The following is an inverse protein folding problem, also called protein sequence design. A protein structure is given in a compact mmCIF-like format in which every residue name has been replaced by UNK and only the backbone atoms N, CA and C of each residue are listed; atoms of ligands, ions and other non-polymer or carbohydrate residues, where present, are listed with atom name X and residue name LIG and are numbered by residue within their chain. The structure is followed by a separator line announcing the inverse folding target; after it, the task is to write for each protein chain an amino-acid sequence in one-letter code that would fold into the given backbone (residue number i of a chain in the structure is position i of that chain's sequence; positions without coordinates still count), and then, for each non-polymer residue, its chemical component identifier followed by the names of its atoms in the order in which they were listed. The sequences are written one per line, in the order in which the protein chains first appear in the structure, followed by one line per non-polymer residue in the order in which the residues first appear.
data_IF_215971102421
#
_entry.id   IF_215971102421
#
_cell.length_a   1.000
_cell.length_b   1.000
_cell.length_c   1.000
_cell.angle_alpha   90.00
_cell.angle_beta   90.00
_cell.angle_gamma   90.00
#
_symmetry.space_group_name_H-M   'P 1'
#
loop_
_entity.id
_entity.type
_entity.pdbx_description
1 polymer ?
#
# COMPACT_ATOMS: atom_id res chain seq x y z
N UNK A 1 15.95 -11.53 -2.44
CA UNK A 1 15.14 -11.01 -2.87
C UNK A 1 15.14 -9.57 -3.27
N UNK A 2 14.19 -9.53 -4.24
CA UNK A 2 14.66 -8.11 -5.16
C UNK A 2 13.61 -6.58 -3.84
N UNK A 3 13.58 -5.46 -4.06
CA UNK A 3 12.99 -4.95 -3.80
C UNK A 3 11.84 -4.39 -4.65
N UNK A 4 11.56 -4.90 -5.70
CA UNK A 4 10.20 -4.70 -6.60
C UNK A 4 9.76 -6.29 -6.96
N UNK A 5 8.81 -6.10 -7.20
CA UNK A 5 8.11 -7.48 -7.79
C UNK A 5 9.09 -7.99 -9.00
N UNK A 6 8.87 -9.42 -9.12
CA UNK A 6 9.30 -9.75 -10.49
C UNK A 6 8.24 -10.32 -11.43
N UNK A 7 8.58 -10.26 -12.38
CA UNK A 7 8.02 -10.52 -13.86
C UNK A 7 6.58 -11.83 -13.18
N UNK A 8 7.42 -13.26 -13.06
CA UNK A 8 6.50 -13.94 -12.86
C UNK A 8 5.41 -13.70 -11.62
N UNK A 9 6.22 -12.86 -10.54
CA UNK A 9 4.85 -12.51 -9.30
C UNK A 9 4.16 -11.53 -10.11
N UNK A 10 4.24 -10.80 -11.29
CA UNK A 10 3.05 -9.85 -12.03
C UNK A 10 2.09 -10.61 -12.73
N UNK A 11 3.06 -11.49 -13.25
CA UNK A 11 2.17 -12.19 -14.41
C UNK A 11 1.33 -13.15 -13.51
N UNK A 12 1.47 -13.77 -12.43
CA UNK A 12 1.05 -14.32 -11.91
C UNK A 12 -0.65 -13.33 -11.26
N UNK A 13 -0.60 -12.45 -10.76
CA UNK A 13 -0.97 -11.51 -10.34
C UNK A 13 -2.05 -11.23 -11.19
N UNK A 14 -1.55 -10.89 -12.25
CA UNK A 14 -2.37 -10.59 -13.17
C UNK A 14 -2.99 -11.47 -14.72
N UNK A 15 -3.00 -12.10 -13.82
CA UNK A 15 -3.75 -13.59 -14.75
C UNK A 15 -5.15 -13.57 -15.11
N UNK A 16 -5.59 -13.39 -16.37
CA UNK A 16 -4.75 -13.89 -17.81
C UNK A 16 -4.13 -12.49 -18.33
N UNK A 17 -3.96 -12.14 -18.10
CA UNK A 17 -3.38 -10.58 -18.78
C UNK A 17 -2.10 -10.71 -19.14
N UNK A 18 -1.95 -10.86 -20.44
CA UNK A 18 -0.58 -10.91 -21.64
C UNK A 18 0.24 -9.81 -21.42
N UNK A 19 -0.87 -8.53 -21.71
CA UNK A 19 0.18 -7.43 -22.13
C UNK A 19 0.96 -6.22 -20.71
N UNK A 20 1.76 -5.85 -20.86
CA UNK A 20 2.12 -5.01 -20.44
C UNK A 20 1.26 -4.08 -20.06
N UNK A 21 1.27 -3.38 -20.73
CA UNK A 21 0.32 -2.05 -20.73
C UNK A 21 -1.24 -2.41 -20.49
N UNK A 22 -1.99 -3.22 -20.16
CA UNK A 22 -3.46 -4.05 -19.60
C UNK A 22 -2.67 -4.34 -18.20
N UNK A 23 -1.57 -5.12 -17.54
CA UNK A 23 -1.12 -4.93 -16.12
C UNK A 23 -0.84 -3.76 -15.53
N UNK A 24 -0.32 -2.99 -16.34
CA UNK A 24 0.09 -1.53 -15.67
C UNK A 24 -1.48 -0.58 -15.34
N UNK A 25 -2.56 -0.91 -16.52
CA UNK A 25 -3.67 -0.54 -16.05
C UNK A 25 -4.37 -1.10 -14.62
N UNK A 26 -4.22 -2.47 -14.58
CA UNK A 26 -5.11 -3.33 -13.86
C UNK A 26 -4.60 -2.64 -12.35
N UNK A 27 -3.32 -2.72 -12.13
CA UNK A 27 -2.09 -2.63 -11.05
C UNK A 27 -2.30 -0.84 -10.88
N UNK A 28 -2.72 -0.03 -11.55
CA UNK A 28 -3.04 1.30 -11.00
C UNK A 28 -4.18 1.44 -9.98
N UNK A 29 -5.39 0.51 -10.69
CA UNK A 29 -6.88 0.70 -9.85
C UNK A 29 -7.38 -0.03 -9.31
N UNK A 30 -6.24 -0.89 -8.82
CA UNK A 30 -5.65 -1.42 -7.42
C UNK A 30 -5.30 -0.65 -6.13
N UNK A 31 -4.91 0.43 -6.71
CA UNK A 31 -4.41 1.64 -5.77
C UNK A 31 -3.03 1.93 -5.28
N UNK A 32 -2.37 0.78 -5.88
CA UNK A 32 -0.90 0.87 -6.27
C UNK A 32 0.15 1.97 -6.94
N UNK A 33 1.01 2.08 -6.53
CA UNK A 33 2.09 2.98 -6.97
C UNK A 33 2.75 2.26 -8.15
N UNK A 34 2.71 2.47 -9.41
CA UNK A 34 3.11 1.58 -9.90
C UNK A 34 4.09 2.48 -11.01
N UNK A 35 5.64 2.23 -11.32
CA UNK A 35 6.44 2.71 -12.43
C UNK A 35 5.95 2.02 -13.23
N UNK A 36 7.30 1.78 -14.60
CA UNK A 36 7.53 1.64 -15.80
C UNK A 36 9.10 1.19 -15.96
N UNK A 37 9.26 0.25 -16.39
CA UNK A 37 10.62 -0.36 -16.91
C UNK A 37 10.76 -0.07 -18.17
N UNK A 38 12.06 -0.14 -18.77
CA UNK A 38 12.47 0.61 -19.78
C UNK A 38 12.02 -0.20 -21.11
N UNK A 39 11.63 -1.83 -20.35
CA UNK A 39 10.79 -2.57 -21.58
C UNK A 39 9.39 -2.85 -21.74
N UNK A 40 8.67 -1.65 -20.70
CA UNK A 40 7.68 -1.35 -20.63
C UNK A 40 6.84 -2.27 -19.68
N UNK A 41 7.70 -3.32 -18.39
CA UNK A 41 6.21 -3.77 -17.97
C UNK A 41 6.63 -2.66 -16.40
N UNK A 42 5.91 -3.14 -15.98
CA UNK A 42 5.46 -2.90 -14.52
C UNK A 42 6.63 -2.68 -13.86
N UNK A 43 6.89 -1.95 -13.18
CA UNK A 43 7.54 -1.59 -11.81
C UNK A 43 6.50 -1.57 -10.44
N UNK A 44 6.80 -1.94 -9.89
CA UNK A 44 6.23 -2.04 -8.30
C UNK A 44 7.36 -2.39 -7.39
N UNK A 45 6.99 -1.96 -6.30
CA UNK A 45 8.16 -1.92 -5.04
C UNK A 45 7.62 -2.50 -4.32
N UNK A 46 7.60 -3.85 -3.64
CA UNK A 46 7.26 -4.70 -2.89
C UNK A 46 6.80 -4.24 -1.45
N UNK A 47 7.31 -3.48 -0.76
CA UNK A 47 6.78 -2.71 0.53
C UNK A 47 5.94 -2.23 0.02
N UNK A 48 5.72 -1.26 -0.95
CA UNK A 48 4.38 -0.53 -1.11
C UNK A 48 3.17 -1.59 -1.19
N UNK A 49 3.12 -2.73 -2.38
CA UNK A 49 2.63 -3.32 -2.82
C UNK A 49 1.91 -4.47 -1.48
N UNK A 50 2.64 -4.77 -0.64
CA UNK A 50 2.01 -4.96 0.68
C UNK A 50 1.63 -4.46 1.66
N UNK A 51 1.90 -3.02 1.72
CA UNK A 51 1.22 -2.27 2.84
C UNK A 51 -0.03 -1.30 2.21
N UNK A 52 -0.22 -1.56 0.68
CA UNK A 52 -1.76 -1.11 0.21
C UNK A 52 -2.24 -2.45 0.14
N UNK A 53 -1.92 -3.65 0.18
CA UNK A 53 -2.89 -4.81 -0.03
C UNK A 53 -2.90 -5.66 1.28
N UNK A 54 -2.58 -4.85 2.65
CA UNK A 54 -2.69 -5.42 3.93
C UNK A 54 -3.27 -4.16 4.60
N UNK A 55 -4.47 -4.05 4.51
CA UNK A 55 -5.06 -2.81 5.03
C UNK A 55 -5.24 -2.94 6.72
N UNK A 56 -4.85 -3.90 7.66
CA UNK A 56 -4.64 -4.28 8.81
C UNK A 56 -3.63 -3.65 9.22
N UNK A 57 -2.16 -3.63 8.49
CA UNK A 57 -0.41 -3.34 8.53
C UNK A 57 -0.64 -1.99 8.35
N UNK A 58 -1.74 -1.02 8.18
CA UNK A 58 -1.60 0.00 7.56
C UNK A 58 -1.29 1.21 9.41
N UNK A 59 -0.20 1.57 9.65
CA UNK A 59 0.24 2.15 10.37
C UNK A 59 -0.85 3.71 10.46
N UNK A 60 -1.56 3.69 11.42
CA UNK A 60 -2.56 5.19 11.23
C UNK A 60 -1.39 6.15 11.65
N UNK A 61 -1.68 6.96 11.22
CA UNK A 61 -0.52 8.63 10.97
C UNK A 61 -0.82 9.12 12.69
N UNK A 62 -0.44 9.79 13.09
CA UNK A 62 -0.12 10.02 14.74
C UNK A 62 -1.18 11.32 14.24
N UNK A 63 -2.40 11.06 15.35
CA UNK A 63 -3.21 12.22 15.34
C UNK A 63 -2.55 13.61 15.78
N UNK A 64 -2.90 14.88 14.66
CA UNK A 64 -2.22 15.95 14.88
C UNK A 64 -2.29 16.96 15.78
N UNK A 65 -3.52 16.73 16.67
CA UNK A 65 -4.24 17.04 17.99
C UNK A 65 -4.53 16.05 18.48
N UNK A 66 -3.73 15.90 19.64
CA UNK A 66 -3.77 15.31 20.69
C UNK A 66 -4.82 15.99 22.02
N UNK A 67 -6.29 15.11 22.45
CA UNK A 67 -6.74 16.42 23.33
C UNK A 67 -6.05 16.06 24.61
N UNK A 68 -6.10 17.06 25.55
CA UNK A 68 -5.85 17.01 26.94
C UNK A 68 -5.90 15.86 27.96
N UNK A 69 -5.37 14.58 27.80
CA UNK A 69 -5.78 13.54 28.21
C UNK A 69 -5.67 14.01 29.79
N UNK A 70 -4.83 14.78 30.32
CA UNK A 70 -4.58 15.38 32.07
C UNK A 70 -6.33 15.54 32.49
N UNK A 71 -7.01 16.77 31.43
CA UNK A 71 -8.39 17.13 31.55
C UNK A 71 -9.12 16.49 31.85
N UNK A 72 -8.66 15.86 30.83
CA UNK A 72 -9.88 14.44 30.48
C UNK A 72 -10.14 13.69 32.13
N UNK A 73 -8.98 13.06 32.77
CA UNK A 73 -8.93 12.10 33.59
C UNK A 73 -9.65 13.18 34.88
N UNK A 74 -8.85 14.37 34.98
CA UNK A 74 -9.65 15.22 36.26
C UNK A 74 -11.04 15.21 36.28
N UNK A 75 -11.42 15.12 34.61
CA UNK A 75 -13.14 15.60 34.87
C UNK A 75 -13.32 13.90 35.26
N UNK A 76 -13.32 13.00 35.24
CA UNK A 76 -13.93 11.96 35.14
C UNK A 76 -12.92 11.15 36.58
N UNK A 77 -12.39 11.69 37.49
CA UNK A 77 -11.51 11.20 38.61
C UNK A 77 -12.31 11.51 39.86
N UNK A 78 -13.85 11.81 39.74
CA UNK A 78 -15.13 11.71 40.56
C UNK A 78 -15.85 10.36 40.66
N UNK A 79 -15.60 9.46 41.88
CA UNK A 79 -16.31 8.48 41.64
C UNK A 79 -15.77 7.74 42.48
#
# INVERSE_FOLDING_TARGET
MTPWLSQDEIDDLCDPLTQHAAQLRFIRRLGVTVGEKPNGAPLVMRAHFEETMNPAGKKRPPAKCTPNSAGLRLAYSKG
#
